data_IF_631882171895
#
_entry.id   IF_631882171895
#
_cell.length_a   1.000
_cell.length_b   1.000
_cell.length_c   1.000
_cell.angle_alpha   90.00
_cell.angle_beta   90.00
_cell.angle_gamma   90.00
#
_symmetry.space_group_name_H-M   'P 1'
#
loop_
_entity.id
_entity.type
_entity.pdbx_description
1 polymer ?
#
# COMPACT_ATOMS: atom_id res chain seq x y z
N UNK A 1 -12.63 9.89 1.29
CA UNK A 1 -11.45 11.64 0.43
C UNK A 1 -10.25 10.74 0.36
N UNK A 2 -9.52 11.39 -0.67
CA UNK A 2 -8.08 10.48 -0.57
C UNK A 2 -6.97 11.21 0.10
N UNK A 3 -5.87 10.63 0.96
CA UNK A 3 -4.94 11.40 1.20
C UNK A 3 -4.52 12.62 0.63
N UNK A 4 -3.86 13.87 1.39
CA UNK A 4 -2.69 14.81 0.14
C UNK A 4 -1.70 13.62 0.02
N UNK A 5 -1.22 12.85 0.04
CA UNK A 5 -0.50 11.92 0.08
C UNK A 5 -0.38 11.22 -1.11
N UNK A 6 -1.84 10.64 -1.65
CA UNK A 6 -1.92 9.80 -2.05
C UNK A 6 -2.16 10.90 -3.35
N UNK A 7 -2.95 11.88 -3.41
CA UNK A 7 -2.91 12.55 -4.92
C UNK A 7 -1.63 12.93 -5.09
N UNK A 8 -0.72 13.74 -4.69
CA UNK A 8 0.75 13.73 -4.39
C UNK A 8 0.90 13.01 -5.32
N UNK A 9 1.27 11.23 -4.79
CA UNK A 9 1.73 9.98 -5.93
C UNK A 9 1.18 10.12 -6.87
N UNK A 10 -0.34 10.49 -7.21
CA UNK A 10 -1.27 10.21 -8.51
C UNK A 10 -0.74 11.19 -9.14
N UNK A 11 -0.33 12.82 -9.16
CA UNK A 11 0.08 12.97 -10.02
C UNK A 11 1.31 12.66 -10.53
N UNK A 12 2.41 12.58 -9.60
CA UNK A 12 3.70 12.53 -9.84
C UNK A 12 4.02 11.64 -10.91
N UNK A 13 3.05 10.14 -11.01
CA UNK A 13 2.61 8.78 -11.72
C UNK A 13 2.67 9.53 -13.16
N UNK A 14 1.80 10.28 -13.08
CA UNK A 14 1.51 10.66 -14.50
C UNK A 14 1.96 12.09 -14.89
N UNK A 15 3.06 12.57 -14.86
CA UNK A 15 3.94 14.06 -14.53
C UNK A 15 5.22 13.35 -14.64
N UNK A 16 5.85 12.71 -13.87
CA UNK A 16 7.34 12.32 -14.51
C UNK A 16 7.66 11.93 -14.96
N UNK A 17 9.20 12.67 -16.19
CA UNK A 17 9.69 12.29 -17.26
C UNK A 17 10.12 10.60 -17.16
N UNK A 18 11.35 10.88 -16.34
CA UNK A 18 11.88 9.68 -15.38
C UNK A 18 11.43 8.95 -14.64
N UNK A 19 10.54 7.72 -14.57
CA UNK A 19 10.18 6.84 -13.65
C UNK A 19 11.11 5.76 -13.00
N UNK A 20 11.94 6.72 -12.17
CA UNK A 20 12.32 5.30 -11.35
C UNK A 20 11.87 4.61 -9.87
N UNK A 21 11.57 3.77 -10.39
CA UNK A 21 10.92 2.74 -9.12
C UNK A 21 11.50 2.45 -8.11
N UNK A 22 13.04 1.99 -8.20
CA UNK A 22 13.82 2.27 -6.88
C UNK A 22 14.15 3.17 -6.33
N UNK A 23 13.85 4.46 -6.80
CA UNK A 23 13.98 5.98 -6.35
C UNK A 23 12.63 6.08 -5.68
N UNK A 24 11.90 5.88 -5.90
CA UNK A 24 10.20 6.01 -5.52
C UNK A 24 10.11 4.79 -4.24
N UNK A 25 10.63 3.51 -4.43
CA UNK A 25 10.44 2.61 -3.22
C UNK A 25 11.63 3.46 -2.34
N UNK A 26 12.62 4.12 -2.33
CA UNK A 26 13.53 4.55 -1.40
C UNK A 26 12.77 5.55 -0.98
N UNK A 27 12.05 6.47 -1.45
CA UNK A 27 11.40 7.80 -1.18
C UNK A 27 10.13 7.52 0.00
N UNK A 28 9.55 6.38 -0.23
CA UNK A 28 8.89 6.03 0.74
C UNK A 28 9.31 5.31 1.47
N UNK A 29 10.53 4.65 2.05
CA UNK A 29 10.69 3.84 2.95
C UNK A 29 11.71 4.49 4.03
N UNK A 30 11.52 4.62 5.39
CA UNK A 30 13.01 4.85 6.58
C UNK A 30 14.43 4.49 6.25
N UNK A 31 14.54 3.22 5.99
CA UNK A 31 15.86 2.66 5.51
C UNK A 31 16.04 3.30 4.68
N UNK A 32 17.97 3.21 4.55
CA UNK A 32 18.08 3.45 3.40
C UNK A 32 18.51 2.51 2.54
N UNK A 33 18.17 2.49 1.31
CA UNK A 33 18.35 1.39 0.34
C UNK A 33 20.08 1.05 -0.21
N UNK A 34 20.16 0.01 -0.12
CA UNK A 34 21.51 -0.26 -1.06
C UNK A 34 21.47 0.41 -2.62
N UNK A 35 22.62 0.72 -3.09
CA UNK A 35 22.34 0.70 -4.55
C UNK A 35 21.50 -0.63 -5.48
N UNK A 36 22.47 -1.68 -4.99
CA UNK A 36 21.84 -3.14 -5.63
C UNK A 36 20.10 -2.83 -5.12
N UNK A 37 19.77 -3.33 -4.25
CA UNK A 37 18.31 -2.73 -3.81
C UNK A 37 17.57 -2.20 -4.68
N UNK A 38 17.95 -0.42 -4.68
CA UNK A 38 17.40 0.28 -5.96
C UNK A 38 17.41 -0.54 -7.07
N UNK A 39 18.70 -0.99 -7.65
CA UNK A 39 18.52 -1.36 -9.12
C UNK A 39 17.56 -2.82 -9.25
N UNK A 40 17.52 -3.65 -8.01
CA UNK A 40 16.28 -4.85 -7.91
C UNK A 40 14.67 -4.08 -8.11
N UNK A 41 15.02 -3.08 -7.52
CA UNK A 41 13.22 -2.77 -8.01
C UNK A 41 13.60 -1.90 -9.14
N UNK A 42 14.39 -1.70 -9.91
CA UNK A 42 14.38 -1.30 -11.51
C UNK A 42 14.24 -2.38 -12.58
N UNK A 43 14.80 -3.25 -12.32
CA UNK A 43 15.31 -4.62 -12.79
C UNK A 43 14.03 -5.24 -13.80
N UNK A 44 12.47 -5.06 -13.12
CA UNK A 44 11.66 -5.27 -13.94
C UNK A 44 10.76 -4.68 -15.27
N UNK A 45 11.58 -3.10 -14.91
CA UNK A 45 11.47 -2.27 -15.93
C UNK A 45 12.93 -2.06 -16.99
N UNK A 46 12.58 -2.61 -17.96
CA UNK A 46 14.18 -2.21 -18.87
C UNK A 46 13.91 -1.31 -19.60
N UNK A 47 12.48 -0.59 -20.02
CA UNK A 47 12.31 0.76 -20.54
C UNK A 47 10.92 1.01 -20.09
N UNK A 48 10.33 2.31 -20.78
CA UNK A 48 9.04 3.20 -20.29
C UNK A 48 7.76 2.18 -20.65
N UNK A 49 7.73 1.49 -21.93
CA UNK A 49 6.58 0.40 -21.99
C UNK A 49 6.41 -0.55 -20.83
N UNK A 50 7.32 -1.37 -20.35
CA UNK A 50 7.19 -1.86 -18.65
C UNK A 50 6.61 -0.75 -17.63
N UNK A 51 6.83 0.63 -17.73
CA UNK A 51 6.18 1.20 -16.41
C UNK A 51 4.70 1.91 -16.33
N UNK A 52 4.24 1.04 -18.01
CA UNK A 52 3.13 1.94 -18.15
C UNK A 52 1.72 1.05 -16.93
N UNK A 53 1.81 -0.01 -16.36
CA UNK A 53 1.10 -0.57 -15.32
C UNK A 53 1.45 0.07 -13.89
N UNK A 54 2.35 1.07 -13.53
CA UNK A 54 2.88 1.37 -12.24
C UNK A 54 2.49 3.05 -12.42
N UNK A 55 2.57 3.20 -13.60
CA UNK A 55 1.61 5.00 -14.41
C UNK A 55 0.06 4.58 -13.78
N UNK A 56 -0.45 3.70 -14.52
CA UNK A 56 -1.90 3.27 -14.62
C UNK A 56 -2.52 3.18 -13.03
N UNK A 57 -1.74 2.35 -12.39
CA UNK A 57 -2.71 2.09 -11.40
C UNK A 57 -2.82 2.96 -10.32
N UNK A 58 -2.34 4.21 -10.57
CA UNK A 58 -2.57 5.16 -9.17
C UNK A 58 -4.16 5.85 -9.72
N UNK A 59 -4.08 6.18 -11.09
CA UNK A 59 -5.42 6.40 -11.81
C UNK A 59 -6.87 5.34 -11.85
N UNK A 60 -6.49 4.31 -11.40
CA UNK A 60 -7.53 3.13 -11.17
C UNK A 60 -7.93 3.72 -9.57
N UNK A 61 -7.63 4.20 -8.84
CA UNK A 61 -8.08 4.07 -7.47
C UNK A 61 -9.27 5.12 -7.79
N UNK A 62 -10.76 4.79 -7.16
CA UNK A 62 -11.98 5.14 -6.82
C UNK A 62 -11.40 7.01 -6.32
N UNK A 63 -11.73 7.96 -6.63
CA UNK A 63 -12.42 9.03 -5.86
C UNK A 63 -13.22 10.09 -5.67
N UNK A 64 -14.07 9.70 -6.56
CA UNK A 64 -15.29 10.42 -6.80
C UNK A 64 -16.24 9.14 -7.32
N UNK A 65 -17.42 9.91 -7.06
CA UNK A 65 -18.79 8.34 -6.68
C UNK A 65 -18.89 8.37 -8.03
N UNK A 66 -18.76 8.76 -9.99
CA UNK A 66 -18.75 8.07 -10.38
C UNK A 66 -17.43 7.32 -11.59
N UNK A 67 -16.67 7.46 -10.99
CA UNK A 67 -15.10 6.62 -11.00
C UNK A 67 -16.17 4.99 -11.37
N UNK A 68 -15.19 4.78 -12.40
CA UNK A 68 -15.85 3.11 -12.93
C UNK A 68 -15.69 2.00 -11.95
N UNK A 69 -14.73 2.06 -10.97
CA UNK A 69 -14.37 1.17 -10.02
C UNK A 69 -15.15 1.03 -8.87
N UNK A 70 -15.75 2.49 -8.75
CA UNK A 70 -16.89 2.22 -7.71
C UNK A 70 -17.68 1.32 -6.81
N UNK A 71 -18.31 0.52 -8.88
CA UNK A 71 -19.77 -0.15 -7.73
C UNK A 71 -19.11 -1.05 -7.66
N UNK A 72 -18.17 -1.40 -8.27
CA UNK A 72 -17.43 -3.01 -7.74
C UNK A 72 -16.58 -2.67 -6.19
N UNK A 73 -15.97 -1.66 -6.18
CA UNK A 73 -15.69 -1.47 -4.94
C UNK A 73 -16.85 -1.48 -3.31
N UNK A 74 -17.62 -0.92 -4.02
CA UNK A 74 -18.97 -1.01 -2.93
C UNK A 74 -19.53 -3.12 -2.97
N UNK A 75 -19.55 -3.45 -4.16
CA UNK A 75 -19.61 -4.72 -3.91
C UNK A 75 -18.52 -5.77 -3.37
N UNK A 76 -17.34 -5.11 -3.18
CA UNK A 76 -16.07 -6.02 -2.31
C UNK A 76 -16.48 -5.11 -0.29
N UNK A 77 -16.64 -4.68 -0.95
CA UNK A 77 -16.62 -4.00 1.09
C UNK A 77 -18.27 -4.67 1.17
N UNK A 78 -19.26 -5.17 0.70
CA UNK A 78 -20.10 -5.73 0.87
C UNK A 78 -19.70 -7.31 1.41
N UNK A 79 -19.14 -7.71 1.20
CA UNK A 79 -18.61 -8.88 1.06
C UNK A 79 -17.72 -8.95 2.61
N UNK A 80 -16.84 -8.15 2.37
CA UNK A 80 -15.63 -7.86 3.52
C UNK A 80 -16.36 -7.74 4.93
N UNK A 81 -17.90 -7.47 4.79
CA UNK A 81 -18.60 -6.90 6.41
C UNK A 81 -18.85 -8.24 6.86
N UNK A 82 -18.88 -9.36 5.83
CA UNK A 82 -19.06 -10.99 6.57
C UNK A 82 -17.87 -11.71 6.88
N UNK A 83 -16.50 -11.07 6.52
CA UNK A 83 -15.60 -12.08 6.38
C UNK A 83 -15.19 -12.00 7.40
N UNK A 84 -14.85 -13.51 8.58
CA UNK A 84 -14.49 -13.70 9.53
C UNK A 84 -13.39 -14.46 9.84
N UNK A 85 -12.58 -14.36 8.61
CA UNK A 85 -11.56 -15.50 8.56
C UNK A 85 -10.21 -14.07 9.21
N UNK A 86 -9.46 -14.31 10.25
CA UNK A 86 -8.75 -13.35 10.89
C UNK A 86 -7.95 -12.27 9.59
N UNK A 87 -8.13 -11.37 9.96
CA UNK A 87 -7.75 -9.95 9.12
C UNK A 87 -6.48 -8.89 10.38
N UNK A 88 -5.32 -9.31 10.08
CA UNK A 88 -4.41 -8.40 10.81
C UNK A 88 -4.15 -7.45 9.98
N UNK A 89 -4.13 -6.21 10.89
CA UNK A 89 -3.37 -4.79 10.21
C UNK A 89 -2.27 -4.41 10.43
N UNK A 90 -1.21 -4.62 9.68
CA UNK A 90 0.16 -3.69 10.25
C UNK A 90 0.31 -2.39 9.59
N UNK A 91 0.67 -0.92 9.97
CA UNK A 91 0.90 0.03 9.31
C UNK A 91 1.73 1.05 9.78
N UNK A 92 2.64 1.69 8.68
CA UNK A 92 3.63 2.71 9.11
C UNK A 92 3.16 3.88 10.05
N UNK A 93 3.44 4.42 10.91
CA UNK A 93 3.44 5.37 11.45
C UNK A 93 4.31 6.73 10.86
N UNK A 94 5.30 6.55 9.66
CA UNK A 94 5.09 7.57 9.14
C UNK A 94 4.78 7.67 7.28
N UNK A 95 3.24 6.64 7.14
CA UNK A 95 2.86 6.29 6.10
C UNK A 95 2.58 7.72 5.61
N UNK A 96 2.25 8.52 4.78
CA UNK A 96 1.22 9.62 4.41
C UNK A 96 0.54 9.27 3.21
N UNK A 97 0.41 8.11 2.97
CA UNK A 97 -0.59 7.42 2.52
C UNK A 97 -1.82 7.11 3.21
N UNK A 98 -1.73 6.05 4.00
CA UNK A 98 -2.43 4.70 4.33
C UNK A 98 -2.67 5.51 5.58
N UNK A 99 -1.91 5.82 6.50
CA UNK A 99 -1.84 6.25 8.12
C UNK A 99 -3.09 6.40 8.45
N UNK A 100 -4.38 5.53 9.36
CA UNK A 100 -5.51 6.03 9.49
C UNK A 100 -6.64 5.20 8.81
N UNK A 101 -6.45 4.68 8.00
CA UNK A 101 -7.06 3.67 6.99
C UNK A 101 -7.38 2.85 7.85
N UNK A 102 -6.17 2.14 8.71
CA UNK A 102 -6.13 0.97 9.44
C UNK A 102 -7.56 1.19 10.51
N UNK A 103 -8.25 1.83 10.42
CA UNK A 103 -9.28 2.25 11.70
C UNK A 103 -10.61 1.32 11.16
N UNK A 104 -10.68 1.89 9.73
CA UNK A 104 -11.78 1.16 8.75
C UNK A 104 -11.92 0.20 8.39
N UNK A 105 -10.89 -0.66 8.33
CA UNK A 105 -10.76 -2.03 8.11
C UNK A 105 -11.74 -2.44 9.32
N UNK A 106 -10.21 -2.20 10.48
CA UNK A 106 -10.69 -2.95 11.83
C UNK A 106 -11.89 -2.69 12.60
N UNK A 107 -12.62 -1.64 11.64
CA UNK A 107 -13.92 -1.49 12.26
C UNK A 107 -15.12 -1.92 11.37
N UNK A 108 -15.10 -2.50 10.34
CA UNK A 108 -15.86 -3.00 9.42
C UNK A 108 -15.81 -4.50 9.04
N UNK A 109 -14.76 -5.18 9.15
CA UNK A 109 -14.12 -6.04 9.03
C UNK A 109 -14.22 -7.40 10.26
N UNK A 110 -15.45 -8.21 10.52
CA UNK A 110 -15.75 -8.96 11.66
C UNK A 110 -14.41 -9.69 11.84
N UNK A 111 -13.67 -10.42 10.87
CA UNK A 111 -12.48 -11.10 10.82
C UNK A 111 -11.08 -10.15 11.99
N UNK A 112 -11.20 -9.35 11.98
CA UNK A 112 -10.03 -7.98 12.09
C UNK A 112 -10.84 -8.21 14.08
N UNK A 113 -11.79 -8.64 14.74
CA UNK A 113 -12.26 -8.12 16.07
C UNK A 113 -11.04 -9.31 16.48
N UNK A 114 -10.45 -8.56 17.69
CA UNK A 114 -9.42 -9.10 19.12
C UNK A 114 -8.48 -9.46 17.99
N UNK A 115 -7.96 -9.08 16.76
CA UNK A 115 -6.41 -9.26 16.49
C UNK A 115 -5.48 -8.14 17.08
N UNK A 116 -4.29 -8.33 16.81
CA UNK A 116 -3.22 -7.17 17.98
C UNK A 116 -2.67 -6.94 16.68
N UNK A 117 -3.69 -5.99 16.69
CA UNK A 117 -3.33 -4.64 15.25
C UNK A 117 -2.22 -4.20 15.61
N UNK A 118 -0.97 -3.77 15.13
CA UNK A 118 0.14 -2.68 14.48
C UNK A 118 0.24 -1.68 14.60
N UNK A 119 0.66 -0.24 15.09
CA UNK A 119 1.07 0.90 13.78
C UNK A 119 2.43 0.94 14.44
N UNK A 120 3.62 0.61 13.39
CA UNK A 120 5.10 0.33 13.63
C UNK A 120 5.70 1.33 12.85
N UNK A 121 6.87 1.65 13.46
CA UNK A 121 7.72 2.63 12.74
C UNK A 121 8.10 2.10 11.16
N UNK A 122 7.72 2.70 10.49
CA UNK A 122 7.99 2.12 9.06
C UNK A 122 7.51 3.58 8.22
N UNK A 123 7.34 3.50 7.09
CA UNK A 123 7.07 4.87 5.58
C UNK A 123 6.02 3.20 5.11
N UNK A 124 6.17 3.55 3.95
CA UNK A 124 4.64 3.52 3.06
C UNK A 124 5.18 1.89 2.52
N UNK A 125 6.49 1.62 2.58
CA UNK A 125 6.97 0.16 2.16
C UNK A 125 7.65 -0.72 3.28
N UNK A 126 6.35 -0.75 3.97
CA UNK A 126 6.72 -1.62 5.28
C UNK A 126 7.56 -2.44 5.18
N UNK A 127 7.29 -3.54 4.00
CA UNK A 127 8.43 -4.58 4.14
C UNK A 127 9.61 -4.26 3.91
N UNK A 128 10.09 -3.72 3.40
CA UNK A 128 12.04 -2.73 3.65
C UNK A 128 12.06 -2.24 5.03
N UNK A 129 11.05 -1.73 5.87
CA UNK A 129 11.39 -0.88 7.17
C UNK A 129 11.47 -2.16 7.90
N UNK A 130 10.20 -3.04 7.91
CA UNK A 130 10.36 -3.73 9.24
C UNK A 130 10.05 -5.36 8.52
N UNK A 131 10.93 -6.11 7.63
CA UNK A 131 10.66 -7.74 7.06
C UNK A 131 10.40 -8.64 7.98
N UNK A 132 11.33 -8.47 9.13
CA UNK A 132 11.29 -9.56 10.01
C UNK A 132 10.12 -9.39 10.68
N UNK A 133 9.31 -8.05 11.40
CA UNK A 133 8.22 -8.52 11.65
C UNK A 133 7.05 -8.80 11.00
N UNK A 134 6.80 -8.36 9.74
CA UNK A 134 6.31 -8.67 9.07
C UNK A 134 5.66 -10.51 8.68
N UNK A 135 7.42 -10.86 8.38
CA UNK A 135 7.35 -12.25 8.81
C UNK A 135 7.17 -13.31 9.54
N UNK A 136 7.00 -12.65 10.59
CA UNK A 136 6.89 -13.27 12.27
C UNK A 136 5.41 -12.99 12.43
N UNK A 137 4.61 -11.94 12.16
CA UNK A 137 3.02 -11.45 11.84
C UNK A 137 2.63 -12.86 10.94
N UNK A 138 2.89 -12.81 9.76
CA UNK A 138 2.27 -14.09 8.96
C UNK A 138 2.30 -15.28 9.51
N UNK A 139 3.23 -15.61 10.38
CA UNK A 139 3.65 -17.19 10.57
C UNK A 139 2.66 -17.07 11.84
N UNK A 140 2.60 -16.16 12.76
CA UNK A 140 1.60 -16.50 13.67
C UNK A 140 0.36 -16.41 13.53
N UNK A 141 0.07 -16.07 12.51
CA UNK A 141 -1.62 -15.86 11.88
C UNK A 141 -2.00 -17.11 11.57
N UNK A 142 -1.09 -18.72 11.01
CA UNK A 142 -1.38 -19.47 10.51
C UNK A 142 -1.11 -20.41 11.91
N UNK A 143 -0.52 -20.73 12.86
CA UNK A 143 -0.05 -21.24 13.96
C UNK A 143 -1.17 -21.47 15.49
#
# INVERSE_FOLDING_TARGET
>A
GSSPGFEAWKKYSQTVEVFNSGKIIQGATLKKLTDDEVDAYNAPFPNDTYLACARQFPTLVPMNADDPSVLENIAAWEILKDFNKPVLTIFGSKDPVMLGQEKYFQKNIPGANGMKHQIVEAAHFIQEDQPELLANSIISLYN
#
